data_IF_297629482036
#
_entry.id   IF_297629482036
#
_cell.length_a   1.000
_cell.length_b   1.000
_cell.length_c   1.000
_cell.angle_alpha   90.00
_cell.angle_beta   90.00
_cell.angle_gamma   90.00
#
_symmetry.space_group_name_H-M   'P 1'
#
loop_
_entity.id
_entity.type
_entity.pdbx_description
1 polymer ?
#
# COMPACT_ATOMS: atom_id res chain seq x y z
N UNK A 1 -37.60 3.20 -44.98
CA UNK A 1 -37.96 2.37 -44.66
C UNK A 1 -38.29 1.39 -43.42
N UNK A 2 -39.29 0.89 -43.08
CA UNK A 2 -40.09 0.90 -41.40
C UNK A 2 -40.33 -0.70 -41.08
N UNK A 3 -40.58 -0.57 -39.72
CA UNK A 3 -41.18 -1.15 -38.87
C UNK A 3 -40.46 -2.60 -38.49
N UNK A 4 -40.43 -3.25 -37.48
CA UNK A 4 -41.26 -3.91 -36.64
C UNK A 4 -40.67 -4.39 -35.13
N UNK A 5 -41.07 -4.43 -33.90
CA UNK A 5 -42.20 -4.99 -33.46
C UNK A 5 -42.05 -6.62 -33.02
N UNK A 6 -41.62 -7.09 -31.88
CA UNK A 6 -42.50 -8.42 -31.51
C UNK A 6 -42.55 -8.12 -29.85
N UNK A 7 -43.61 -8.55 -29.83
CA UNK A 7 -44.32 -8.55 -28.35
C UNK A 7 -44.29 -10.24 -27.76
N UNK A 8 -44.46 -10.64 -26.53
CA UNK A 8 -44.81 -11.71 -25.65
C UNK A 8 -44.51 -11.71 -24.26
N UNK A 9 -44.69 -11.31 -23.00
CA UNK A 9 -46.50 -11.77 -22.79
C UNK A 9 -46.00 -12.98 -22.21
N UNK A 10 -45.47 -13.19 -20.64
CA UNK A 10 -45.68 -14.89 -20.45
C UNK A 10 -46.55 -14.39 -18.78
N UNK A 11 -47.78 -14.95 -18.44
CA UNK A 11 -48.70 -15.08 -17.76
C UNK A 11 -48.47 -15.81 -16.45
N UNK A 12 -49.26 -15.34 -15.56
CA UNK A 12 -49.94 -16.27 -14.32
C UNK A 12 -49.00 -17.14 -13.46
N UNK A 13 -49.64 -17.07 -11.91
CA UNK A 13 -50.17 -17.57 -11.31
C UNK A 13 -50.62 -17.42 -9.49
N UNK A 14 -51.67 -16.42 -9.72
CA UNK A 14 -52.43 -16.48 -8.06
C UNK A 14 -52.90 -17.29 -7.81
N UNK A 15 -52.37 -18.30 -6.75
CA UNK A 15 -53.37 -19.16 -6.17
C UNK A 15 -54.16 -18.47 -5.18
N UNK A 16 -55.80 -18.53 -4.93
CA UNK A 16 -56.21 -18.07 -3.87
C UNK A 16 -56.58 -19.16 -2.90
N UNK A 17 -56.60 -19.23 -1.84
CA UNK A 17 -57.36 -21.03 -0.83
C UNK A 17 -58.18 -19.93 -0.41
N UNK A 18 -59.48 -20.47 -0.38
CA UNK A 18 -60.62 -20.86 0.24
C UNK A 18 -60.38 -21.15 1.99
N UNK A 19 -61.47 -19.92 2.29
CA UNK A 19 -61.66 -19.85 3.78
C UNK A 19 -63.01 -20.95 3.50
N UNK A 20 -63.26 -22.17 4.51
CA UNK A 20 -64.38 -22.89 4.61
C UNK A 20 -64.84 -22.92 5.59
N UNK A 21 -65.73 -22.10 6.79
CA UNK A 21 -66.54 -22.47 7.68
C UNK A 21 -67.25 -23.73 7.93
N UNK A 22 -66.88 -24.69 9.22
CA UNK A 22 -68.06 -25.59 9.64
C UNK A 22 -67.58 -26.43 10.91
N UNK A 23 -68.30 -25.79 12.02
CA UNK A 23 -69.39 -26.28 13.06
C UNK A 23 -68.07 -27.70 13.98
N UNK A 24 -67.98 -26.69 14.93
CA UNK A 24 -68.58 -27.79 16.27
C UNK A 24 -68.79 -28.58 16.12
N UNK A 25 -68.25 -29.52 17.10
CA UNK A 25 -68.99 -30.88 18.05
C UNK A 25 -68.30 -31.00 19.55
N UNK A 26 -68.70 -30.68 20.20
CA UNK A 26 -68.80 -30.91 21.72
C UNK A 26 -68.03 -32.00 22.19
N UNK A 27 -66.86 -32.44 23.31
CA UNK A 27 -66.58 -33.75 23.99
C UNK A 27 -65.81 -33.60 25.05
N UNK A 28 -66.41 -32.04 25.77
CA UNK A 28 -66.55 -32.35 27.56
C UNK A 28 -66.13 -33.70 28.35
N UNK A 29 -64.49 -34.01 28.09
CA UNK A 29 -63.88 -35.49 29.40
C UNK A 29 -62.74 -35.07 29.18
N UNK A 30 -61.62 -34.81 30.46
CA UNK A 30 -60.39 -35.67 30.76
C UNK A 30 -59.27 -34.51 30.11
N UNK A 31 -59.26 -33.35 30.65
CA UNK A 31 -57.49 -33.02 30.71
C UNK A 31 -57.03 -31.98 32.12
N UNK A 32 -57.16 -33.47 33.13
CA UNK A 32 -56.26 -32.62 33.98
C UNK A 32 -54.73 -32.90 33.42
N UNK A 33 -54.05 -31.95 33.76
CA UNK A 33 -52.37 -31.67 33.45
C UNK A 33 -51.63 -31.75 32.06
N UNK A 34 -51.11 -30.97 31.38
CA UNK A 34 -49.52 -30.36 31.42
C UNK A 34 -49.37 -29.63 31.23
N UNK A 35 -50.12 -28.59 31.54
CA UNK A 35 -50.02 -27.17 31.42
C UNK A 35 -48.09 -26.71 32.06
N UNK A 36 -47.82 -27.52 33.37
CA UNK A 36 -46.59 -26.72 33.87
C UNK A 36 -45.07 -27.73 33.29
N UNK A 37 -45.61 -28.34 32.32
CA UNK A 37 -44.69 -29.08 31.89
C UNK A 37 -43.98 -28.30 30.77
N UNK A 38 -44.79 -27.31 29.78
CA UNK A 38 -44.69 -26.70 28.86
C UNK A 38 -44.49 -25.51 29.04
N UNK A 39 -44.25 -25.33 30.10
CA UNK A 39 -43.72 -23.93 31.04
C UNK A 39 -42.21 -24.06 31.26
N UNK A 40 -41.68 -25.06 31.76
CA UNK A 40 -40.49 -25.56 32.43
C UNK A 40 -40.15 -26.36 31.21
N UNK A 41 -40.15 -26.65 29.87
CA UNK A 41 -39.53 -27.22 28.88
C UNK A 41 -39.14 -25.27 28.04
N UNK A 42 -40.58 -24.64 27.98
CA UNK A 42 -39.77 -23.29 27.25
C UNK A 42 -39.30 -22.75 28.15
N UNK A 43 -38.52 -22.74 29.60
CA UNK A 43 -37.61 -21.97 30.65
C UNK A 43 -36.54 -22.74 30.49
N UNK A 44 -36.64 -24.16 30.42
CA UNK A 44 -35.34 -24.38 30.09
C UNK A 44 -34.50 -24.35 29.03
N UNK A 45 -35.23 -24.18 27.49
CA UNK A 45 -34.90 -24.12 26.20
C UNK A 45 -34.27 -22.31 26.51
N UNK A 46 -35.09 -21.07 27.33
CA UNK A 46 -34.58 -20.29 27.27
C UNK A 46 -33.27 -20.01 27.85
N UNK A 47 -32.83 -20.62 29.04
CA UNK A 47 -31.91 -20.65 29.64
C UNK A 47 -30.46 -21.11 28.97
N UNK A 48 -30.60 -22.01 27.53
CA UNK A 48 -29.58 -22.31 26.95
C UNK A 48 -28.78 -21.33 26.38
N UNK A 49 -29.25 -20.05 26.06
CA UNK A 49 -28.78 -19.30 25.36
C UNK A 49 -28.08 -18.04 26.22
N UNK A 50 -28.18 -18.62 27.26
CA UNK A 50 -26.65 -17.80 27.99
C UNK A 50 -25.69 -17.48 27.59
N UNK A 51 -25.48 -16.35 26.77
CA UNK A 51 -24.54 -15.94 26.08
C UNK A 51 -23.04 -16.49 26.59
N UNK A 52 -22.67 -16.90 25.75
CA UNK A 52 -20.70 -16.76 26.59
C UNK A 52 -20.40 -15.73 26.14
N UNK A 53 -19.86 -14.46 27.29
CA UNK A 53 -19.76 -13.49 27.13
C UNK A 53 -18.60 -13.31 26.38
N UNK A 54 -18.38 -12.50 25.30
CA UNK A 54 -16.82 -12.82 24.90
C UNK A 54 -15.56 -12.99 25.84
N UNK A 55 -14.87 -13.95 26.16
CA UNK A 55 -14.06 -14.21 26.37
C UNK A 55 -12.85 -13.16 25.91
N UNK A 56 -12.54 -12.21 27.22
CA UNK A 56 -11.23 -11.68 27.12
C UNK A 56 -9.87 -12.15 27.32
N UNK A 57 -8.49 -12.89 26.53
CA UNK A 57 -7.96 -12.96 26.78
C UNK A 57 -6.74 -12.58 26.04
N UNK A 58 -5.41 -12.46 27.20
CA UNK A 58 -4.03 -11.68 26.97
C UNK A 58 -3.21 -12.88 26.71
N UNK A 59 -2.61 -12.38 25.08
CA UNK A 59 -1.56 -13.30 25.10
C UNK A 59 -0.04 -12.68 24.40
N UNK A 60 0.92 -13.14 25.09
CA UNK A 60 2.51 -12.53 24.41
C UNK A 60 2.47 -12.24 23.16
N UNK A 61 2.02 -13.21 22.41
CA UNK A 61 2.62 -12.97 20.84
C UNK A 61 1.44 -13.30 19.58
N UNK A 62 1.58 -13.14 18.14
CA UNK A 62 0.66 -13.39 17.23
C UNK A 62 1.41 -14.93 16.94
N UNK A 63 2.29 -15.68 17.67
CA UNK A 63 2.53 -17.58 17.65
C UNK A 63 1.29 -17.77 18.71
N UNK A 64 1.44 -16.86 20.01
CA UNK A 64 0.62 -17.61 21.09
C UNK A 64 -0.84 -17.23 20.21
N UNK A 65 -1.31 -16.40 20.25
CA UNK A 65 -2.78 -15.87 19.72
C UNK A 65 -2.89 -17.37 18.57
N UNK A 66 -2.67 -17.65 17.64
CA UNK A 66 -2.72 -18.83 16.44
C UNK A 66 -2.97 -20.19 17.28
N UNK A 67 -2.22 -20.31 18.49
CA UNK A 67 -2.73 -21.30 19.14
C UNK A 67 -3.74 -21.74 20.24
N UNK A 68 -4.45 -20.64 20.30
CA UNK A 68 -6.03 -20.44 21.33
C UNK A 68 -6.74 -21.81 20.45
N UNK A 69 -6.49 -22.67 21.62
CA UNK A 69 -7.78 -23.62 20.94
C UNK A 69 -9.20 -23.72 21.31
N UNK A 70 -9.98 -22.52 21.96
CA UNK A 70 -11.05 -22.54 22.47
C UNK A 70 -11.48 -20.94 21.96
N UNK A 71 -11.83 -20.88 20.65
CA UNK A 71 -12.43 -19.38 20.14
C UNK A 71 -13.84 -19.34 20.17
N UNK A 72 -14.95 -18.57 20.41
CA UNK A 72 -16.10 -18.45 19.78
C UNK A 72 -16.14 -17.31 19.43
N UNK A 73 -17.25 -17.21 18.27
CA UNK A 73 -17.58 -15.88 17.26
C UNK A 73 -17.73 -14.57 18.37
N UNK A 74 -16.67 -13.99 18.33
CA UNK A 74 -16.53 -12.50 18.78
C UNK A 74 -15.75 -12.43 20.14
N UNK A 75 -14.94 -13.81 20.12
CA UNK A 75 -14.13 -13.47 21.54
C UNK A 75 -12.91 -12.53 21.34
N UNK A 76 -12.64 -11.64 22.55
CA UNK A 76 -11.70 -10.86 21.94
C UNK A 76 -9.91 -11.00 22.71
N UNK A 77 -8.68 -10.80 21.85
CA UNK A 77 -7.73 -10.80 22.32
C UNK A 77 -6.54 -9.76 22.26
N UNK A 78 -6.17 -9.70 23.27
CA UNK A 78 -5.29 -8.49 23.29
C UNK A 78 -3.75 -9.04 23.34
N UNK A 79 -3.06 -8.71 22.50
CA UNK A 79 -1.48 -9.30 21.80
C UNK A 79 -0.68 -8.40 22.34
N UNK A 80 0.43 -8.63 22.44
CA UNK A 80 1.28 -7.45 23.82
C UNK A 80 2.26 -7.24 22.26
N UNK A 81 2.82 -8.07 21.86
CA UNK A 81 3.50 -8.05 20.33
C UNK A 81 3.38 -8.82 19.45
N UNK A 82 4.18 -8.42 18.13
CA UNK A 82 4.12 -9.79 16.89
C UNK A 82 5.10 -10.89 17.76
N UNK A 83 6.16 -10.66 17.87
CA UNK A 83 7.04 -11.82 18.19
C UNK A 83 7.37 -12.06 19.77
N UNK A 84 7.65 -10.48 20.16
CA UNK A 84 8.06 -10.38 21.71
C UNK A 84 7.08 -9.06 22.27
N UNK A 85 6.50 -9.32 23.01
CA UNK A 85 6.00 -8.02 24.48
C UNK A 85 6.73 -6.74 24.08
N UNK A 86 6.02 -5.84 23.49
CA UNK A 86 6.74 -4.26 23.32
C UNK A 86 6.99 -3.99 22.43
N UNK A 87 7.12 -5.06 21.43
CA UNK A 87 7.96 -4.79 19.61
C UNK A 87 7.14 -3.62 19.33
N UNK A 88 5.44 -2.96 19.38
CA UNK A 88 4.58 -2.25 18.99
C UNK A 88 3.87 -3.02 17.64
N UNK A 89 4.05 -4.70 17.30
CA UNK A 89 3.23 -5.13 16.53
C UNK A 89 1.85 -5.91 16.91
N UNK A 90 1.67 -6.41 18.26
CA UNK A 90 0.29 -6.37 18.97
C UNK A 90 -0.25 -5.42 18.77
N UNK A 91 -1.54 -5.86 19.62
CA UNK A 91 -2.93 -5.12 19.64
C UNK A 91 -4.50 -5.95 19.80
N UNK A 92 -5.54 -5.33 19.58
CA UNK A 92 -6.46 -5.70 19.93
C UNK A 92 -7.09 -6.89 18.47
N UNK A 93 -7.22 -7.99 18.62
CA UNK A 93 -7.84 -8.85 17.99
C UNK A 93 -9.13 -9.11 18.11
N UNK A 94 -10.13 -9.83 16.84
CA UNK A 94 -11.35 -10.41 17.18
C UNK A 94 -11.82 -11.75 16.52
N UNK A 95 -12.03 -12.48 16.90
CA UNK A 95 -12.30 -14.04 16.38
C UNK A 95 -13.59 -13.80 15.37
N UNK A 96 -13.59 -14.22 14.15
CA UNK A 96 -14.90 -14.53 13.57
C UNK A 96 -14.67 -15.84 13.01
N UNK A 97 -15.69 -16.83 13.35
CA UNK A 97 -15.45 -17.99 13.36
C UNK A 97 -15.83 -17.81 11.47
N UNK A 98 -16.89 -17.50 10.90
CA UNK A 98 -16.95 -17.41 9.52
C UNK A 98 -16.01 -16.95 8.06
N UNK A 99 -14.66 -16.11 9.76
CA UNK A 99 -14.09 -15.40 8.38
C UNK A 99 -13.27 -16.50 7.07
N UNK A 100 -13.40 -16.39 5.88
CA UNK A 100 -12.90 -16.92 5.29
C UNK A 100 -11.45 -15.99 4.07
N UNK A 101 -10.89 -14.64 4.64
CA UNK A 101 -10.47 -14.28 4.08
C UNK A 101 -8.74 -15.05 3.76
N UNK A 102 -8.10 -14.63 3.14
CA UNK A 102 -6.92 -14.85 3.22
C UNK A 102 -5.64 -14.45 4.29
N UNK A 103 -4.99 -15.62 5.06
CA UNK A 103 -4.27 -14.94 5.76
C UNK A 103 -3.50 -14.11 5.14
N UNK A 104 -3.37 -13.07 5.91
CA UNK A 104 -2.00 -11.95 5.05
C UNK A 104 -0.83 -11.36 6.64
N UNK A 105 -1.44 -11.91 7.40
CA UNK A 105 -0.25 -12.40 9.39
C UNK A 105 -0.36 -11.20 9.31
N UNK A 106 -1.29 -9.72 9.50
CA UNK A 106 -1.21 -8.73 9.83
C UNK A 106 -2.80 -8.27 10.57
N UNK A 107 -3.37 -8.18 9.34
CA UNK A 107 -4.98 -8.10 9.99
C UNK A 107 -5.54 -9.46 9.96
N UNK A 108 -5.32 -10.18 9.36
CA UNK A 108 -5.85 -11.38 9.36
C UNK A 108 -4.78 -12.42 10.01
N UNK A 109 -4.76 -13.18 11.07
CA UNK A 109 -4.56 -13.72 11.61
C UNK A 109 -4.87 -15.18 11.76
N UNK A 110 -4.64 -16.29 11.11
CA UNK A 110 -4.72 -18.09 11.20
C UNK A 110 -5.13 -18.59 12.50
N UNK A 111 -5.72 -19.18 12.81
CA UNK A 111 -5.80 -20.14 14.35
C UNK A 111 -5.27 -21.64 13.00
N UNK A 112 -4.60 -21.94 14.45
CA UNK A 112 -3.55 -23.59 14.29
C UNK A 112 -4.56 -24.82 13.73
N UNK A 113 -5.93 -24.28 14.37
CA UNK A 113 -6.83 -25.69 13.91
C UNK A 113 -7.81 -24.98 12.75
N UNK A 114 -8.27 -25.33 11.68
CA UNK A 114 -9.09 -24.70 10.60
C UNK A 114 -10.59 -24.52 11.29
N UNK A 115 -10.87 -23.33 10.24
CA UNK A 115 -11.92 -22.24 10.40
C UNK A 115 -11.79 -21.00 11.14
N UNK A 116 -12.20 -19.99 10.79
CA UNK A 116 -12.35 -18.15 11.04
C UNK A 116 -10.97 -18.11 11.32
N UNK A 117 -10.83 -16.53 11.86
CA UNK A 117 -9.54 -15.61 11.73
C UNK A 117 -10.13 -14.76 12.93
N UNK A 118 -8.69 -14.42 13.75
CA UNK A 118 -8.48 -13.54 14.12
C UNK A 118 -8.48 -12.21 13.34
N UNK A 119 -9.33 -10.88 13.35
CA UNK A 119 -9.20 -9.90 12.69
C UNK A 119 -8.55 -8.47 13.88
N UNK A 120 -7.49 -8.50 13.23
CA UNK A 120 -7.04 -7.02 13.87
C UNK A 120 -8.05 -5.96 14.09
N UNK A 121 -7.87 -5.04 15.50
CA UNK A 121 -8.51 -4.23 15.13
C UNK A 121 -7.76 -2.83 16.01
N UNK A 122 -7.59 -1.59 14.53
CA UNK A 122 -6.87 -0.99 14.75
C UNK A 122 -7.11 0.11 16.00
N UNK A 123 -8.67 0.08 16.27
CA UNK A 123 -8.72 1.19 16.93
C UNK A 123 -8.58 2.49 17.28
N UNK A 124 -7.95 3.26 16.00
CA UNK A 124 -7.62 4.56 15.54
C UNK A 124 -6.30 4.46 15.27
N UNK A 125 -5.78 3.03 15.84
CA UNK A 125 -3.91 3.13 15.23
C UNK A 125 -4.00 2.97 13.79
N UNK A 126 -2.89 3.96 13.41
CA UNK A 126 -2.28 3.72 11.94
C UNK A 126 -1.68 2.57 11.84
N UNK A 127 -2.06 1.53 11.46
CA UNK A 127 -1.23 0.54 10.84
C UNK A 127 0.11 0.53 10.37
N UNK A 128 0.78 -0.12 10.83
CA UNK A 128 2.44 -0.34 10.92
C UNK A 128 3.34 -1.24 10.24
N UNK A 129 4.47 -1.26 9.59
CA UNK A 129 4.85 -2.93 9.30
C UNK A 129 5.16 -3.78 9.99
N UNK A 130 5.08 -3.25 11.39
CA UNK A 130 5.76 -4.24 12.47
C UNK A 130 4.08 -5.07 12.93
N UNK A 131 3.29 -4.86 12.39
CA UNK A 131 1.81 -5.50 12.45
C UNK A 131 2.22 -6.67 11.57
N UNK A 132 2.67 -6.66 10.72
CA UNK A 132 2.92 -8.03 9.57
C UNK A 132 4.70 -8.58 10.00
N UNK A 133 5.07 -8.53 11.15
CA UNK A 133 5.84 -8.78 11.50
C UNK A 133 7.68 -8.59 10.69
N UNK A 134 7.20 -6.90 10.26
CA UNK A 134 8.65 -6.43 10.10
C UNK A 134 9.58 -6.09 11.06
N UNK A 135 10.63 -6.50 10.83
CA UNK A 135 11.96 -6.59 12.04
C UNK A 135 13.13 -5.15 11.84
N UNK A 136 12.51 -4.86 13.30
CA UNK A 136 13.70 -3.70 13.16
C UNK A 136 15.21 -4.09 13.62
N UNK A 137 16.47 -4.23 12.84
CA UNK A 137 17.76 -3.81 12.98
C UNK A 137 18.20 -5.51 12.89
N UNK A 138 16.92 -6.51 12.62
CA UNK A 138 17.70 -7.66 12.22
C UNK A 138 16.38 -8.53 11.03
N UNK A 139 17.53 -9.11 10.39
CA UNK A 139 16.52 -10.02 9.25
C UNK A 139 16.32 -9.13 7.76
N UNK A 140 15.83 -9.95 6.99
CA UNK A 140 15.28 -9.40 5.87
C UNK A 140 13.90 -9.47 6.47
N UNK A 141 13.45 -8.17 6.00
CA UNK A 141 11.72 -8.31 6.07
C UNK A 141 10.86 -7.60 4.90
N UNK A 142 11.96 -8.06 3.72
CA UNK A 142 11.19 -8.14 2.39
C UNK A 142 9.72 -8.36 2.39
N UNK A 143 9.22 -9.76 2.53
CA UNK A 143 8.01 -10.68 2.83
C UNK A 143 7.04 -9.63 3.54
N UNK A 144 7.23 -9.16 5.01
CA UNK A 144 6.32 -8.69 5.71
C UNK A 144 5.92 -7.24 5.49
N UNK A 145 7.22 -6.70 4.38
CA UNK A 145 6.71 -5.36 4.21
C UNK A 145 6.09 -5.54 3.10
N UNK A 146 6.31 -6.20 2.15
CA UNK A 146 5.13 -6.71 1.01
C UNK A 146 3.85 -6.94 1.81
N UNK A 147 3.66 -7.62 2.27
CA UNK A 147 2.22 -7.83 2.97
C UNK A 147 1.67 -7.05 3.67
N UNK A 148 2.17 -6.38 4.29
CA UNK A 148 1.18 -5.08 4.55
C UNK A 148 1.20 -3.70 3.85
N UNK A 149 1.95 -3.81 2.44
CA UNK A 149 0.89 -2.53 1.72
C UNK A 149 0.69 -3.52 0.90
N UNK A 150 0.47 -4.69 0.80
CA UNK A 150 -0.72 -5.64 -0.27
C UNK A 150 -2.46 -5.45 0.70
N UNK A 151 -1.90 -5.42 2.16
CA UNK A 151 -3.00 -5.96 2.64
C UNK A 151 -4.13 -4.69 2.69
N UNK A 152 -2.78 -3.70 3.10
CA UNK A 152 -3.74 -2.39 3.35
C UNK A 152 -3.51 -1.16 2.09
N UNK A 153 -2.77 -1.77 1.02
CA UNK A 153 -2.79 -1.31 -0.21
C UNK A 153 -4.30 -1.97 -0.95
N UNK A 154 -4.56 -2.61 -1.29
CA UNK A 154 -5.73 -3.54 -1.54
C UNK A 154 -7.11 -3.07 -1.38
N UNK A 155 -7.46 -2.47 -0.16
CA UNK A 155 -8.72 -1.98 0.30
C UNK A 155 -9.96 -1.38 -0.57
N UNK A 156 -9.35 -1.17 -1.74
CA UNK A 156 -10.29 -0.28 -2.85
C UNK A 156 -10.76 -1.15 -4.19
N UNK A 157 -10.27 -2.45 -4.34
CA UNK A 157 -10.70 -2.85 -5.55
C UNK A 157 -11.94 -3.20 -5.63
N UNK A 158 -13.19 -2.66 -5.72
CA UNK A 158 -14.17 -2.61 -6.18
C UNK A 158 -15.47 -2.42 -5.53
N UNK A 159 -15.41 -1.29 -4.78
CA UNK A 159 -16.35 -0.68 -4.57
C UNK A 159 -16.18 0.58 -3.56
N UNK A 160 -15.05 0.57 -2.62
CA UNK A 160 -14.83 1.77 -2.25
C UNK A 160 -14.48 3.25 -2.51
N UNK A 161 -15.05 4.05 -2.18
CA UNK A 161 -14.72 5.46 -2.13
C UNK A 161 -12.75 5.21 -2.14
N UNK A 162 -12.26 6.25 -2.79
CA UNK A 162 -10.70 6.11 -2.71
C UNK A 162 -10.32 6.98 -1.18
N UNK A 163 -10.27 6.10 -0.69
CA UNK A 163 -9.45 6.63 1.03
C UNK A 163 -8.16 6.53 0.98
N UNK A 164 -7.66 7.56 1.02
CA UNK A 164 -6.08 7.31 1.19
C UNK A 164 -5.65 6.76 2.48
N UNK A 165 -4.97 5.18 2.06
CA UNK A 165 -4.51 4.62 2.91
C UNK A 165 -3.09 5.22 3.76
N UNK A 166 -3.48 4.87 5.27
CA UNK A 166 -1.53 5.43 5.59
C UNK A 166 -0.93 4.10 6.54
N UNK A 167 0.00 3.83 5.57
CA UNK A 167 0.90 2.85 6.21
C UNK A 167 2.44 3.48 6.89
N UNK A 168 2.73 3.57 8.22
CA UNK A 168 3.37 3.82 9.07
C UNK A 168 4.73 2.88 8.72
N UNK A 169 6.04 3.36 8.59
CA UNK A 169 7.26 2.63 9.04
C UNK A 169 7.74 3.31 9.93
N UNK A 170 7.89 2.69 11.39
CA UNK A 170 8.35 2.94 12.74
C UNK A 170 9.48 3.54 12.67
N UNK A 171 10.28 4.10 13.97
CA UNK A 171 11.29 4.45 14.18
C UNK A 171 11.84 3.21 13.74
N UNK A 172 13.57 3.21 13.36
CA UNK A 172 14.38 2.21 13.19
C UNK A 172 14.76 1.75 11.69
N UNK A 173 15.95 0.80 11.69
CA UNK A 173 15.97 0.55 10.52
C UNK A 173 15.59 -0.79 10.34
N UNK A 174 15.01 -1.07 8.84
CA UNK A 174 14.50 -2.15 7.99
C UNK A 174 15.52 -2.99 6.86
N UNK A 175 15.74 -3.99 6.91
CA UNK A 175 16.59 -4.50 5.86
C UNK A 175 15.42 -5.04 4.62
N UNK A 176 15.88 -4.92 3.43
CA UNK A 176 14.90 -5.49 2.52
C UNK A 176 16.10 -6.11 1.65
N UNK A 177 15.82 -7.39 0.64
CA UNK A 177 16.67 -8.04 -0.47
C UNK A 177 15.99 -7.96 -1.75
N UNK A 178 14.18 -7.13 -1.51
CA UNK A 178 14.18 -7.44 -2.83
C UNK A 178 13.27 -6.05 -2.96
N UNK A 179 12.34 -5.92 -4.17
CA UNK A 179 11.80 -4.62 -4.25
C UNK A 179 10.37 -5.01 -3.68
N UNK A 180 9.93 -3.68 -3.04
CA UNK A 180 8.67 -2.96 -2.44
C UNK A 180 8.00 -2.45 -3.42
N UNK A 181 6.69 -3.59 -4.09
CA UNK A 181 5.44 -2.85 -4.99
C UNK A 181 4.41 -2.54 -4.16
N UNK A 182 4.10 -1.21 -4.41
CA UNK A 182 3.06 -0.44 -3.53
C UNK A 182 2.00 0.02 -4.56
N UNK A 183 0.43 0.32 -4.49
CA UNK A 183 -0.42 1.02 -4.91
C UNK A 183 0.06 2.68 -4.83
N UNK A 184 0.29 3.09 -5.50
CA UNK A 184 0.37 4.33 -5.52
C UNK A 184 -0.91 5.83 -4.25
N UNK A 185 -2.26 5.00 -4.67
CA UNK A 185 -2.74 5.63 -3.52
C UNK A 185 -3.06 5.20 -1.46
N UNK A 186 -1.50 4.37 -1.52
CA UNK A 186 -0.96 4.28 -0.46
C UNK A 186 -0.27 5.28 0.04
N UNK A 187 -0.41 6.32 1.04
CA UNK A 187 0.48 6.72 1.93
C UNK A 187 1.59 6.38 2.62
N UNK A 188 2.59 6.31 2.39
CA UNK A 188 3.87 5.20 2.95
C UNK A 188 4.40 6.74 3.76
N UNK A 189 4.71 6.68 4.95
CA UNK A 189 5.08 7.63 5.95
C UNK A 189 6.05 7.21 6.90
N UNK A 190 6.95 7.71 7.33
CA UNK A 190 7.95 7.32 8.13
C UNK A 190 8.05 7.98 9.09
N UNK A 191 8.52 7.30 10.46
CA UNK A 191 7.98 7.97 12.00
C UNK A 191 9.28 8.70 12.27
N UNK A 192 8.92 10.17 12.61
CA UNK A 192 9.70 11.18 13.22
C UNK A 192 10.44 12.04 11.85
N UNK A 193 12.19 12.16 11.99
CA UNK A 193 12.74 12.83 10.89
C UNK A 193 13.06 12.04 10.08
N UNK A 194 13.33 12.15 9.00
CA UNK A 194 14.21 11.17 7.83
C UNK A 194 15.00 10.14 8.32
N UNK A 195 15.87 10.31 9.17
CA UNK A 195 17.24 9.85 9.63
C UNK A 195 16.55 8.59 10.47
N UNK A 196 15.45 8.78 11.25
CA UNK A 196 14.75 7.99 12.57
C UNK A 196 14.18 7.29 11.64
N UNK A 197 13.91 6.36 10.72
CA UNK A 197 13.20 5.50 9.96
C UNK A 197 14.19 5.34 8.40
N UNK A 198 14.68 4.52 8.65
CA UNK A 198 15.59 3.80 7.58
C UNK A 198 15.51 2.34 6.79
N UNK A 199 15.36 2.36 5.58
CA UNK A 199 15.15 1.04 4.82
C UNK A 199 16.21 0.72 4.06
N UNK A 200 17.01 -0.47 4.50
CA UNK A 200 18.14 -0.46 3.73
C UNK A 200 18.08 -1.72 2.84
N UNK A 201 18.39 -1.72 1.20
CA UNK A 201 18.20 -2.68 0.18
C UNK A 201 19.50 -3.02 0.29
N UNK A 202 19.71 -4.39 0.31
CA UNK A 202 20.98 -5.56 0.10
C UNK A 202 20.65 -5.96 -1.16
N UNK A 203 19.53 -6.02 -2.41
CA UNK A 203 19.36 -6.69 -3.40
C UNK A 203 20.24 -5.17 -4.16
N UNK A 204 20.51 -5.93 -5.71
CA UNK A 204 20.79 -5.11 -6.81
C UNK A 204 19.73 -5.28 -7.43
N UNK A 205 18.85 -4.41 -6.92
CA UNK A 205 17.45 -3.74 -7.78
C UNK A 205 17.01 -2.42 -7.14
N UNK A 206 15.59 -2.18 -7.60
CA UNK A 206 14.90 -1.25 -7.09
C UNK A 206 14.29 -1.51 -5.25
N UNK A 207 13.93 -0.53 -4.38
CA UNK A 207 13.79 -0.52 -3.04
C UNK A 207 12.02 -0.42 -3.19
N UNK A 208 11.51 0.59 -4.08
CA UNK A 208 10.37 0.71 -3.96
C UNK A 208 9.67 0.57 -5.28
N UNK A 209 9.15 0.16 -5.72
CA UNK A 209 8.43 0.80 -7.00
C UNK A 209 6.40 1.30 -6.89
N UNK A 210 6.41 1.93 -7.50
CA UNK A 210 4.54 1.81 -7.69
C UNK A 210 4.05 0.94 -8.91
N UNK A 211 3.06 0.27 -8.31
CA UNK A 211 2.23 -0.79 -9.27
C UNK A 211 2.70 -0.34 -10.77
N UNK A 212 2.19 0.52 -10.73
CA UNK A 212 2.22 1.52 -12.41
C UNK A 212 3.62 0.80 -13.36
N UNK A 213 4.58 1.38 -12.26
CA UNK A 213 6.52 1.15 -12.70
C UNK A 213 6.69 0.23 -12.88
N UNK A 214 6.08 -1.08 -11.75
CA UNK A 214 6.66 -2.26 -11.99
C UNK A 214 6.20 -3.13 -12.67
N UNK A 215 4.66 -2.45 -13.09
CA UNK A 215 4.19 -2.92 -14.74
C UNK A 215 4.79 -2.68 -15.48
N UNK A 216 5.23 -1.86 -15.48
CA UNK A 216 6.05 -1.19 -16.69
C UNK A 216 7.34 -1.80 -17.47
N UNK A 217 8.10 -1.90 -16.28
CA UNK A 217 9.10 -2.25 -15.76
C UNK A 217 9.30 -3.84 -16.76
N UNK A 218 8.17 -4.45 -15.89
CA UNK A 218 8.86 -5.63 -15.85
C UNK A 218 7.31 -6.35 -17.04
N UNK A 219 7.13 -5.52 -17.94
CA UNK A 219 6.23 -6.26 -19.23
C UNK A 219 4.63 -6.60 -18.33
N UNK A 220 4.30 -6.45 -17.44
CA UNK A 220 2.84 -6.38 -16.79
C UNK A 220 1.83 -5.97 -17.60
N UNK A 221 1.70 -4.75 -18.46
CA UNK A 221 0.81 -3.84 -19.33
C UNK A 221 1.11 -4.09 -20.86
N UNK A 222 0.17 -5.03 -21.26
CA UNK A 222 0.30 -4.35 -22.37
C UNK A 222 -0.86 -3.18 -22.58
N UNK A 223 -0.07 -1.65 -22.80
CA UNK A 223 -0.77 -0.52 -23.27
C UNK A 223 -1.83 0.13 -22.72
N UNK A 224 -2.12 -0.03 -21.29
CA UNK A 224 -3.05 0.76 -20.29
C UNK A 224 -1.99 1.98 -20.59
N UNK A 225 -2.47 3.11 -21.78
CA UNK A 225 -2.00 4.29 -21.88
C UNK A 225 -1.87 5.10 -20.28
N UNK A 226 -2.93 4.86 -19.23
CA UNK A 226 -3.29 5.25 -18.63
C UNK A 226 -2.79 4.99 -17.01
N UNK A 227 -2.04 4.35 -16.58
CA UNK A 227 -1.54 4.37 -15.28
C UNK A 227 -0.47 5.06 -15.12
N UNK A 228 -1.70 6.34 -13.83
CA UNK A 228 -0.78 7.19 -13.23
C UNK A 228 -1.18 6.98 -11.95
N UNK A 229 0.09 7.34 -11.40
CA UNK A 229 0.27 6.95 -9.85
C UNK A 229 -0.76 8.27 -9.00
N UNK A 230 -1.28 8.69 -9.24
CA UNK A 230 -2.76 9.52 -8.81
C UNK A 230 -2.32 8.91 -6.72
N UNK A 231 -2.58 10.39 -5.99
CA UNK A 231 -2.44 10.07 -4.74
C UNK A 231 -0.77 9.36 -4.64
N UNK A 232 -0.34 9.75 -5.02
CA UNK A 232 0.68 9.14 -4.14
C UNK A 232 1.71 10.35 -3.23
N UNK A 233 1.44 9.44 -2.38
CA UNK A 233 2.45 10.23 -1.05
C UNK A 233 2.94 9.33 -0.44
N UNK A 234 4.46 9.82 -0.56
CA UNK A 234 5.69 9.24 0.37
C UNK A 234 6.75 9.95 0.83
N UNK A 235 6.69 9.89 2.44
CA UNK A 235 7.41 11.12 3.28
C UNK A 235 8.00 10.35 4.29
N UNK A 236 9.03 10.97 5.13
CA UNK A 236 9.40 10.89 6.51
C UNK A 236 10.59 9.96 6.88
N UNK A 237 11.09 8.99 5.79
CA UNK A 237 11.82 7.81 6.22
C UNK A 237 12.93 7.93 4.83
N UNK A 238 13.66 7.36 5.34
CA UNK A 238 15.67 7.14 4.32
C UNK A 238 15.62 6.05 3.89
N UNK A 239 16.25 5.95 2.34
CA UNK A 239 16.40 4.96 1.84
C UNK A 239 17.66 4.15 1.17
N UNK A 240 18.30 3.79 1.54
CA UNK A 240 19.97 2.93 1.65
C UNK A 240 19.84 2.21 0.45
N UNK A 241 20.64 2.40 -0.42
CA UNK A 241 20.87 1.04 -1.04
C UNK A 241 22.42 0.50 -1.26
N UNK A 242 23.06 -0.53 -1.17
CA UNK A 242 24.23 -1.04 -1.18
C UNK A 242 24.96 -0.40 -2.15
N UNK A 243 26.65 -0.23 -2.19
CA UNK A 243 27.14 1.09 -2.63
C UNK A 243 27.89 0.16 -4.15
N UNK A 244 27.13 -1.12 -3.69
CA UNK A 244 27.68 -1.91 -5.16
C UNK A 244 26.22 -1.47 -6.30
N UNK A 245 25.15 -1.27 -5.98
CA UNK A 245 23.97 -1.49 -6.77
C UNK A 245 23.94 -0.20 -7.77
N UNK A 246 24.90 -0.10 -8.35
CA UNK A 246 24.83 1.03 -9.88
C UNK A 246 23.86 1.05 -10.84
N UNK A 247 22.72 0.38 -10.40
CA UNK A 247 21.23 0.59 -11.86
C UNK A 247 20.03 0.58 -11.31
N UNK A 248 20.17 0.37 -9.08
CA UNK A 248 18.91 0.76 -9.17
C UNK A 248 18.37 1.86 -8.41
N UNK A 249 17.37 2.04 -8.12
CA UNK A 249 16.60 3.25 -7.45
C UNK A 249 16.25 2.99 -5.93
N UNK A 250 16.16 3.93 -5.47
CA UNK A 250 15.01 4.22 -3.98
C UNK A 250 13.97 4.03 -3.92
N UNK A 251 13.39 5.04 -5.01
CA UNK A 251 12.40 4.58 -5.66
C UNK A 251 12.00 5.29 -6.89
N UNK A 252 10.94 3.81 -7.74
CA UNK A 252 10.58 4.45 -8.86
C UNK A 252 9.24 4.62 -9.13
N UNK A 253 8.88 5.44 -9.97
CA UNK A 253 7.56 5.76 -9.55
C UNK A 253 7.19 6.02 -11.88
N UNK A 254 5.93 6.36 -11.91
CA UNK A 254 5.85 6.02 -13.45
C UNK A 254 4.32 7.55 -13.51
N UNK A 255 4.12 8.36 -14.59
CA UNK A 255 3.40 9.04 -14.59
C UNK A 255 2.82 9.94 -13.34
N UNK A 256 3.58 10.27 -12.64
CA UNK A 256 2.74 11.13 -11.41
C UNK A 256 1.47 12.01 -11.51
N UNK A 257 0.25 12.01 -10.98
CA UNK A 257 -1.18 11.88 -11.43
C UNK A 257 -1.06 13.37 -10.17
N UNK A 258 -2.40 13.45 -10.52
CA UNK A 258 -3.05 14.10 -9.28
C UNK A 258 -2.82 13.87 -7.72
N UNK A 259 -2.59 15.29 -7.04
CA UNK A 259 -2.20 14.88 -5.79
C UNK A 259 -0.90 14.45 -5.34
N UNK A 260 -0.43 14.03 -5.87
CA UNK A 260 1.74 13.16 -5.98
C UNK A 260 2.07 14.30 -4.67
N UNK A 261 2.46 13.79 -4.11
CA UNK A 261 3.65 14.55 -3.20
C UNK A 261 4.77 13.52 -2.38
N UNK A 262 6.06 13.55 -2.81
CA UNK A 262 6.74 12.73 -2.04
C UNK A 262 8.10 14.16 -1.30
N UNK A 263 8.22 14.20 -0.22
CA UNK A 263 8.97 15.22 0.96
C UNK A 263 9.06 14.42 1.83
N UNK A 264 10.34 15.03 2.64
CA UNK A 264 11.40 14.83 3.86
C UNK A 264 11.62 13.52 3.47
N UNK A 265 12.27 13.01 2.38
CA UNK A 265 12.46 11.90 2.17
C UNK A 265 14.22 11.73 2.11
N UNK A 266 14.78 10.37 2.49
CA UNK A 266 16.53 10.67 1.95
C UNK A 266 16.87 9.81 1.33
N UNK A 267 17.66 9.56 0.55
CA UNK A 267 18.08 8.64 -0.57
C UNK A 267 19.96 8.10 -0.29
N UNK A 268 20.36 7.41 -0.91
CA UNK A 268 21.47 7.25 -0.54
C UNK A 268 21.92 5.82 -1.04
N UNK A 269 23.18 6.27 -2.33
CA UNK A 269 23.82 4.82 -2.83
C UNK A 269 22.40 4.51 -3.85
N UNK A 270 23.07 3.58 -4.79
CA UNK A 270 22.58 3.37 -6.04
C UNK A 270 22.55 3.66 -7.05
N UNK A 271 21.85 3.51 -8.04
CA UNK A 271 21.95 4.18 -9.30
C UNK A 271 21.11 5.34 -9.26
N UNK A 272 20.16 5.46 -9.01
CA UNK A 272 19.04 6.33 -8.40
C UNK A 272 18.71 6.77 -7.31
N UNK A 273 18.37 8.13 -6.77
CA UNK A 273 17.44 7.98 -5.39
C UNK A 273 16.20 8.36 -5.68
N UNK A 274 15.84 9.39 -6.72
CA UNK A 274 14.24 8.88 -7.56
C UNK A 274 14.60 9.12 -8.96
N UNK A 275 13.77 7.38 -9.40
CA UNK A 275 13.46 7.38 -10.85
C UNK A 275 12.07 7.73 -11.40
N UNK A 276 11.79 8.70 -11.93
CA UNK A 276 10.46 9.22 -12.70
C UNK A 276 10.36 8.41 -13.99
N UNK A 277 9.51 7.49 -14.37
CA UNK A 277 8.89 6.95 -16.13
C UNK A 277 8.29 8.23 -16.39
N UNK A 278 8.36 9.13 -17.09
CA UNK A 278 8.05 10.22 -17.48
C UNK A 278 7.19 10.92 -16.35
N UNK A 279 7.28 12.52 -17.03
CA UNK A 279 7.09 13.29 -15.61
C UNK A 279 5.10 13.58 -15.52
N UNK A 280 4.61 12.84 -15.60
CA UNK A 280 3.13 12.76 -15.28
C UNK A 280 2.33 14.00 -15.74
N UNK A 281 1.17 13.61 -15.24
CA UNK A 281 0.27 15.17 -15.24
C UNK A 281 -0.84 15.10 -13.40
N UNK A 282 -0.44 16.26 -13.12
CA UNK A 282 0.22 17.92 -13.12
C UNK A 282 1.62 17.49 -12.95
N UNK A 283 2.10 16.28 -13.22
CA UNK A 283 3.56 16.25 -12.82
C UNK A 283 4.77 16.26 -11.59
N UNK A 284 5.34 15.66 -11.17
CA UNK A 284 6.01 15.13 -9.79
C UNK A 284 6.15 16.25 -9.41
N UNK A 285 6.35 16.02 -8.15
CA UNK A 285 6.35 16.67 -6.90
C UNK A 285 7.33 16.59 -5.96
N UNK A 286 8.36 16.75 -5.64
CA UNK A 286 9.32 17.05 -4.71
C UNK A 286 9.54 18.11 -3.80
N UNK A 287 9.68 17.66 -2.67
CA UNK A 287 9.97 18.53 -1.52
C UNK A 287 11.01 18.35 -0.08
N UNK A 288 11.84 18.89 -0.21
CA UNK A 288 12.60 18.59 1.47
C UNK A 288 13.25 17.05 0.79
N UNK A 289 13.90 17.12 -0.25
CA UNK A 289 14.36 15.55 -0.43
C UNK A 289 16.20 15.65 -0.77
N UNK A 290 16.88 14.82 0.77
CA UNK A 290 17.84 14.36 0.42
C UNK A 290 18.26 13.37 -0.17
N UNK A 291 19.55 13.45 -1.25
CA UNK A 291 20.03 12.57 -1.84
C UNK A 291 21.66 12.63 -1.78
N UNK A 292 22.59 11.23 -1.05
CA UNK A 292 24.13 11.41 -1.14
C UNK A 292 24.49 10.13 -2.08
N UNK A 293 25.35 10.52 -2.70
CA UNK A 293 26.34 9.46 -3.72
C UNK A 293 25.67 8.35 -4.71
N UNK A 294 24.88 8.82 -5.45
CA UNK A 294 24.14 8.21 -6.54
C UNK A 294 25.13 7.79 -7.50
N UNK A 295 25.25 6.69 -8.70
CA UNK A 295 25.97 6.51 -9.70
C UNK A 295 25.46 6.62 -11.11
N UNK A 296 24.07 7.77 -10.76
CA UNK A 296 23.55 7.55 -12.32
C UNK A 296 22.93 9.29 -12.07
N UNK A 297 21.70 9.47 -10.87
CA UNK A 297 21.22 10.67 -10.76
C UNK A 297 20.56 10.84 -9.47
N UNK A 298 20.95 11.61 -8.31
CA UNK A 298 20.12 12.02 -7.57
C UNK A 298 18.37 12.02 -7.79
N UNK A 299 18.21 12.31 -8.74
CA UNK A 299 16.36 12.33 -9.58
C UNK A 299 16.95 12.05 -11.26
N UNK A 300 15.77 11.22 -11.27
CA UNK A 300 15.85 11.02 -13.09
C UNK A 300 14.32 11.05 -13.45
N UNK A 301 14.07 12.20 -14.23
CA UNK A 301 12.59 12.20 -14.76
C UNK A 301 13.04 11.59 -16.28
N UNK A 302 12.37 10.43 -16.57
CA UNK A 302 12.86 10.06 -18.16
C UNK A 302 11.35 9.23 -18.47
N UNK A 303 11.69 9.39 -19.88
CA UNK A 303 10.48 9.13 -20.84
C UNK A 303 11.40 7.45 -20.93
N UNK A 304 10.00 6.48 -21.12
CA UNK A 304 10.28 5.03 -21.30
C UNK A 304 9.77 4.75 -22.46
N UNK A 305 10.32 3.84 -22.92
CA UNK A 305 9.75 2.58 -24.51
C UNK A 305 9.31 1.73 -24.27
N UNK A 306 7.59 1.84 -24.34
CA UNK A 306 6.57 0.67 -24.31
C UNK A 306 6.94 -0.21 -25.02
N UNK A 307 6.93 -1.64 -24.48
CA UNK A 307 7.51 -3.02 -25.77
C UNK A 307 7.03 -2.86 -26.80
N UNK A 308 5.63 -2.17 -27.13
CA UNK A 308 4.84 -2.24 -28.68
C UNK A 308 4.87 -0.50 -29.22
N UNK A 309 6.24 0.23 -28.69
CA UNK A 309 6.16 1.41 -29.40
C UNK A 309 7.37 1.73 -29.74
N UNK A 310 7.32 2.53 -31.05
CA UNK A 310 9.20 2.92 -31.25
C UNK A 310 9.37 4.05 -30.65
N UNK A 311 8.78 4.97 -30.30
CA UNK A 311 8.97 6.18 -29.82
C UNK A 311 8.74 6.31 -27.86
N UNK A 312 9.57 6.87 -27.40
CA UNK A 312 9.55 7.52 -26.20
C UNK A 312 8.34 7.78 -25.89
N UNK A 313 7.65 7.40 -24.88
CA UNK A 313 6.49 7.98 -24.15
C UNK A 313 7.43 8.58 -23.26
N UNK A 314 7.37 10.07 -22.70
CA UNK A 314 7.83 10.80 -21.76
C UNK A 314 7.20 12.15 -21.45
N UNK A 315 5.90 12.20 -22.32
CA UNK A 315 5.54 13.77 -22.46
C UNK A 315 4.58 13.99 -20.43
N UNK A 316 4.26 14.89 -19.78
CA UNK A 316 3.85 15.09 -19.06
C UNK A 316 2.95 16.80 -19.39
N UNK A 317 1.88 16.17 -18.89
CA UNK A 317 0.87 17.45 -19.31
C UNK A 317 0.93 18.71 -18.20
N UNK A 318 2.08 18.32 -17.40
CA UNK A 318 1.84 19.61 -16.21
C UNK A 318 3.53 20.02 -16.01
N UNK A 319 3.68 20.75 -14.90
CA UNK A 319 4.83 20.93 -14.66
C UNK A 319 5.41 20.51 -13.21
N UNK A 320 6.59 19.90 -13.31
CA UNK A 320 7.16 19.19 -12.74
C UNK A 320 7.73 20.16 -11.50
N UNK A 321 7.52 20.41 -10.46
CA UNK A 321 8.04 20.77 -8.99
C UNK A 321 9.32 20.40 -8.01
N UNK A 322 10.50 20.78 -8.16
CA UNK A 322 11.05 20.12 -7.22
C UNK A 322 11.48 21.38 -6.06
N UNK A 323 11.68 21.38 -4.89
CA UNK A 323 12.06 22.15 -3.81
C UNK A 323 12.91 21.39 -3.13
N UNK A 324 13.55 22.51 -1.90
CA UNK A 324 14.15 21.42 -1.32
C UNK A 324 15.19 20.58 -1.30
N UNK A 325 16.13 19.88 -2.76
CA UNK A 325 16.77 19.22 -3.10
C UNK A 325 18.15 19.50 -2.86
N UNK A 326 18.93 18.83 -1.69
CA UNK A 326 19.88 18.72 -1.29
C UNK A 326 20.51 17.70 -0.98
N UNK A 327 22.06 17.92 -1.40
CA UNK A 327 22.66 16.19 -1.41
C UNK A 327 23.94 16.52 -1.76
N UNK A 328 24.92 15.22 -1.51
CA UNK A 328 25.78 15.06 -2.20
C UNK A 328 26.47 14.41 -3.03
N UNK A 329 27.38 14.57 -4.48
CA UNK A 329 27.58 13.61 -5.42
C UNK A 329 29.25 13.33 -5.67
N UNK A 330 28.89 12.37 -4.91
CA UNK A 330 31.00 12.25 -4.42
C UNK A 330 31.55 11.48 -4.93
N UNK A 331 30.80 10.23 -5.85
CA UNK A 331 31.45 8.96 -6.30
C UNK A 331 32.57 9.28 -7.73
N UNK A 332 33.72 9.00 -7.30
CA UNK A 332 35.02 9.12 -8.49
C UNK A 332 34.53 8.03 -9.39
N UNK A 333 33.99 7.27 -9.11
CA UNK A 333 33.78 6.11 -10.14
C UNK A 333 32.12 6.47 -10.90
N UNK A 334 31.48 7.15 -10.49
CA UNK A 334 30.13 7.97 -11.08
C UNK A 334 30.23 8.02 -12.82
N UNK A 335 29.33 7.61 -13.37
CA UNK A 335 29.26 7.98 -14.82
C UNK A 335 29.57 9.52 -15.19
N UNK A 336 30.21 9.76 -16.23
CA UNK A 336 30.70 11.36 -17.43
C UNK A 336 29.08 11.36 -16.82
N UNK A 337 27.92 11.05 -17.22
CA UNK A 337 26.96 11.85 -17.28
C UNK A 337 26.22 11.99 -15.91
N UNK A 338 26.30 11.29 -14.48
CA UNK A 338 25.91 11.55 -13.74
C UNK A 338 25.52 12.64 -13.10
N UNK A 339 24.52 13.20 -12.41
CA UNK A 339 24.22 14.32 -12.16
C UNK A 339 22.95 14.64 -10.94
N UNK A 340 22.97 15.82 -10.26
CA UNK A 340 21.75 15.93 -9.43
C UNK A 340 20.28 15.68 -9.68
N UNK A 341 20.42 16.85 -10.62
CA UNK A 341 18.92 16.26 -11.74
C UNK A 341 19.42 15.99 -13.17
N UNK A 342 18.62 14.75 -13.61
CA UNK A 342 18.41 14.01 -14.81
C UNK A 342 17.46 14.17 -15.78
N UNK A 343 17.29 14.78 -16.66
CA UNK A 343 15.97 14.55 -17.72
C UNK A 343 16.34 14.09 -18.90
N UNK A 344 15.79 13.01 -18.85
CA UNK A 344 16.46 11.76 -20.27
C UNK A 344 14.99 11.51 -21.45
N UNK A 345 14.70 11.77 -22.98
CA UNK A 345 14.29 11.45 -23.37
C UNK A 345 12.76 11.83 -23.17
N UNK A 346 12.26 12.57 -22.23
CA UNK A 346 11.15 13.32 -22.14
C UNK A 346 11.07 14.53 -22.52
N UNK A 347 9.79 15.09 -22.60
CA UNK A 347 9.41 16.38 -22.36
C UNK A 347 8.49 16.85 -21.12
N UNK A 348 8.94 18.04 -19.99
CA UNK A 348 8.53 18.15 -19.34
C UNK A 348 8.81 19.65 -19.24
N UNK A 349 7.79 20.58 -18.48
CA UNK A 349 8.53 21.55 -18.08
C UNK A 349 8.86 21.31 -16.27
N UNK A 350 9.85 22.40 -15.56
CA UNK A 350 10.92 21.50 -14.93
C UNK A 350 10.53 23.02 -13.80
N UNK A 351 9.85 23.05 -12.70
CA UNK A 351 10.65 24.33 -11.75
C UNK A 351 11.41 23.87 -10.55
N UNK A 352 12.67 24.00 -10.50
CA UNK A 352 13.35 23.79 -9.67
C UNK A 352 14.08 24.80 -8.73
N UNK A 353 13.47 24.56 -7.11
CA UNK A 353 13.91 25.84 -6.51
C UNK A 353 14.52 25.24 -5.21
N UNK A 354 15.25 26.22 -4.36
CA UNK A 354 15.98 25.94 -2.87
C UNK A 354 16.64 24.45 -2.99
N UNK A 355 17.69 24.49 -4.36
CA UNK A 355 18.72 23.23 -4.13
C UNK A 355 20.40 23.61 -3.54
N UNK A 356 20.37 22.78 -2.67
CA UNK A 356 21.81 22.39 -2.34
C UNK A 356 22.45 21.58 -2.86
N UNK A 357 23.80 21.63 -3.47
CA UNK A 357 24.05 20.36 -3.87
C UNK A 357 25.94 20.46 -3.28
N UNK A 358 26.59 19.23 -3.15
CA UNK A 358 27.89 19.47 -2.98
C UNK A 358 28.52 18.46 -3.68
N UNK A 359 29.76 18.57 -4.28
CA UNK A 359 29.49 17.36 -5.56
C UNK A 359 31.31 17.99 -6.81
N UNK A 360 32.00 16.58 -6.44
CA UNK A 360 33.27 16.94 -6.95
C UNK A 360 33.33 16.37 -8.43
N UNK A 361 32.33 15.76 -8.93
CA UNK A 361 32.06 14.65 -10.21
C UNK A 361 31.07 14.55 -11.15
N UNK A 362 30.81 14.57 -12.52
CA UNK A 362 29.95 14.04 -13.15
C UNK A 362 29.47 15.10 -14.27
N UNK A 363 28.16 14.77 -14.60
CA UNK A 363 27.79 15.74 -16.07
C UNK A 363 26.76 16.69 -15.25
N UNK A 364 27.20 17.73 -14.16
CA UNK A 364 26.95 18.80 -13.53
C UNK A 364 25.42 18.66 -12.55
N UNK A 365 24.88 19.56 -12.29
CA UNK A 365 24.19 19.71 -11.72
C UNK A 365 22.99 19.26 -12.28
N UNK A 366 22.36 19.46 -13.44
CA UNK A 366 21.46 19.34 -14.25
C UNK A 366 21.53 19.20 -15.87
N UNK A 367 21.67 17.50 -15.97
CA UNK A 367 21.49 17.07 -17.35
C UNK A 367 20.30 16.73 -17.91
N UNK A 368 20.33 17.68 -18.90
CA UNK A 368 18.96 17.35 -20.20
C UNK A 368 19.57 16.93 -21.16
N UNK A 369 18.84 15.52 -21.57
CA UNK A 369 18.76 15.61 -22.98
C UNK A 369 17.52 14.46 -23.58
N UNK A 370 17.55 15.39 -24.92
CA UNK A 370 16.10 15.06 -25.64
C UNK A 370 16.55 14.33 -27.24
N UNK A 371 15.96 13.07 -27.37
CA UNK A 371 15.85 12.96 -28.72
C UNK A 371 14.72 13.40 -29.63
N UNK A 372 15.28 14.14 -30.85
CA UNK A 372 14.56 14.92 -31.83
C UNK A 372 15.15 16.45 -31.98
N UNK A 373 13.90 16.89 -32.72
CA UNK A 373 13.64 18.83 -32.85
C UNK A 373 13.96 19.43 -31.61
N UNK A 374 14.42 20.62 -31.72
CA UNK A 374 15.29 21.76 -30.26
C UNK A 374 14.14 22.18 -30.24
N UNK A 375 13.08 21.68 -28.88
CA UNK A 375 11.60 22.21 -28.95
C UNK A 375 11.84 22.04 -27.29
N UNK A 376 11.59 22.55 -26.46
CA UNK A 376 12.22 23.16 -24.91
C UNK A 376 11.27 22.83 -23.84
N UNK A 377 11.52 22.39 -23.01
CA UNK A 377 10.45 22.19 -22.12
C UNK A 377 10.72 23.60 -21.23
N UNK A 378 9.97 24.23 -20.51
CA UNK A 378 10.44 25.06 -19.97
C UNK A 378 11.45 24.59 -18.26
N UNK A 379 12.79 25.15 -18.34
CA UNK A 379 13.15 25.04 -17.07
C UNK A 379 13.36 26.17 -16.17
N UNK A 380 12.81 26.00 -15.06
CA UNK A 380 12.96 27.75 -14.21
C UNK A 380 14.06 27.16 -12.87
N UNK A 381 15.10 27.71 -12.92
CA UNK A 381 15.81 27.51 -11.92
C UNK A 381 15.87 28.92 -10.89
N UNK A 382 15.58 28.52 -9.60
CA UNK A 382 15.31 30.06 -8.42
C UNK A 382 16.19 29.57 -7.22
N UNK A 383 17.14 30.31 -6.70
CA UNK A 383 18.15 29.99 -5.85
C UNK A 383 19.01 28.77 -5.85
N UNK A 384 19.61 28.16 -4.73
CA UNK A 384 20.12 27.26 -4.76
C UNK A 384 21.91 27.66 -4.28
N UNK A 385 22.55 26.58 -3.91
CA UNK A 385 23.94 26.51 -3.76
C UNK A 385 24.94 25.72 -3.99
N UNK A 386 26.18 25.94 -5.19
CA UNK A 386 26.73 24.80 -5.56
C UNK A 386 28.38 24.97 -5.01
N UNK A 387 29.01 23.95 -4.77
CA UNK A 387 29.92 23.98 -3.98
C UNK A 387 30.98 22.81 -4.45
#
# INVERSE_FOLDING_TARGET
MPKQKRKEEDKMKTQSIRTDETEVRDASRNRRRPFFLACALAFVLSCVNMRIEAATVQVPNIAALESLSTNYDGDLAFVEGYYTTGDRGGGWFKFLTNNTATPDWGIYIPRSTPGGRWLRLLNGETPNIIMWGARKNVGDSTTNIQNAVNAWGHQLDGNGSGDFSELLFPLGTFNITNTIVFNSILHLRGEGSPSSTTIILTGNTNAFETKTANDLLHGGLNNSFYGYDHGLLVEGFTVRLETNNTSGAGLVIRNPGEGNTIRNMGFAYGGYGIRCLSAGAPGLRLMNVGISEHYVAGVSIEGYLPADSANYIGSGGGQVIISGLSGDHSRADSNATASFLRIWRCYAGISFRDFKAEGQWGGGIVNYRYYGDPLVGELIIEGGTYN
#
